data_IF_166575631513
#
_entry.id   IF_166575631513
#
_cell.length_a   1.000
_cell.length_b   1.000
_cell.length_c   1.000
_cell.angle_alpha   90.00
_cell.angle_beta   90.00
_cell.angle_gamma   90.00
#
_symmetry.space_group_name_H-M   'P 1'
#
loop_
_entity.id
_entity.type
_entity.pdbx_description
1 polymer ?
#
# COMPACT_ATOMS: atom_id res chain seq x y z
N UNK A 1 -15.67 1.44 8.62
CA UNK A 1 -16.07 -0.36 7.62
C UNK A 1 -15.72 -0.57 6.28
N UNK A 2 -16.66 0.01 5.61
CA UNK A 2 -16.98 -0.07 3.80
C UNK A 2 -15.57 0.81 3.31
N UNK A 3 -15.18 1.59 3.45
CA UNK A 3 -13.65 1.81 2.88
C UNK A 3 -12.89 0.58 3.04
N UNK A 4 -12.19 0.29 4.25
CA UNK A 4 -11.28 -0.96 4.24
C UNK A 4 -12.02 -2.38 3.49
N UNK A 5 -12.94 -2.63 3.49
CA UNK A 5 -13.96 -3.64 2.37
C UNK A 5 -13.39 -3.48 1.27
N UNK A 6 -13.66 -2.43 0.90
CA UNK A 6 -13.36 -2.09 -0.28
C UNK A 6 -11.86 -2.06 -1.10
N UNK A 7 -10.93 -1.56 -0.44
CA UNK A 7 -9.31 -1.92 -0.55
C UNK A 7 -9.18 -3.58 -0.20
N UNK A 8 -9.94 -4.15 0.67
CA UNK A 8 -9.56 -5.51 0.64
C UNK A 8 -9.73 -6.14 -0.84
N UNK A 9 -11.34 -5.95 -0.79
CA UNK A 9 -11.74 -6.68 -2.13
C UNK A 9 -11.02 -6.45 -3.67
N UNK A 10 -10.14 -4.87 -3.53
CA UNK A 10 -9.40 -4.41 -4.69
C UNK A 10 -8.00 -5.23 -4.42
N UNK A 11 -7.38 -5.59 -3.62
CA UNK A 11 -6.29 -6.15 -3.03
C UNK A 11 -6.40 -7.42 -3.35
N UNK A 12 -7.36 -8.40 -3.17
CA UNK A 12 -7.95 -9.70 -3.61
C UNK A 12 -7.83 -9.85 -5.11
N UNK A 13 -8.88 -8.65 -5.62
CA UNK A 13 -8.93 -8.80 -6.90
C UNK A 13 -7.57 -9.16 -7.80
N UNK A 14 -6.50 -7.37 -7.03
CA UNK A 14 -4.82 -7.79 -8.00
C UNK A 14 -4.34 -8.68 -8.08
N UNK A 15 -4.47 -9.36 -6.43
CA UNK A 15 -3.00 -10.80 -6.29
C UNK A 15 -3.68 -11.92 -7.22
N UNK A 16 -5.49 -12.10 -7.41
CA UNK A 16 -5.68 -13.06 -8.28
C UNK A 16 -5.64 -12.92 -10.26
N UNK A 17 -5.31 -12.03 -10.32
CA UNK A 17 -5.38 -11.39 -11.81
C UNK A 17 -4.11 -11.15 -11.53
N UNK A 18 -3.61 -10.57 -11.29
CA UNK A 18 -1.90 -10.19 -11.50
C UNK A 18 -1.20 -11.72 -12.16
N UNK A 19 -0.14 -11.22 -12.53
CA UNK A 19 0.65 -12.84 -13.36
C UNK A 19 2.44 -12.54 -13.10
N UNK A 20 2.65 -11.15 -12.54
CA UNK A 20 3.81 -11.06 -12.04
C UNK A 20 3.91 -9.93 -10.50
N UNK A 21 5.47 -9.67 -10.23
CA UNK A 21 5.50 -9.18 -8.86
C UNK A 21 4.64 -7.84 -8.81
N UNK A 22 4.99 -7.15 -10.03
CA UNK A 22 4.47 -5.57 -10.22
C UNK A 22 3.15 -5.55 -10.28
N UNK A 23 2.27 -6.76 -10.68
CA UNK A 23 0.88 -6.61 -10.82
C UNK A 23 0.52 -7.70 -9.45
N UNK A 24 1.00 -8.04 -8.60
CA UNK A 24 0.51 -8.87 -7.46
C UNK A 24 0.92 -8.45 -6.32
N UNK A 25 0.41 -7.34 -5.56
CA UNK A 25 0.53 -6.76 -4.30
C UNK A 25 -0.12 -7.83 -3.04
N UNK A 26 1.71 -8.07 -2.38
CA UNK A 26 1.12 -9.30 -1.54
C UNK A 26 0.52 -8.60 -0.14
N UNK A 27 0.95 -7.71 0.38
CA UNK A 27 0.41 -6.58 1.36
C UNK A 27 -0.19 -5.32 1.14
N UNK A 28 -0.88 -4.79 1.87
CA UNK A 28 -1.09 -3.09 1.67
C UNK A 28 -1.53 -2.50 3.30
N UNK A 29 -0.81 -1.24 3.41
CA UNK A 29 -1.20 -0.55 4.15
C UNK A 29 -2.52 0.86 3.88
N UNK A 30 -3.25 0.55 4.55
CA UNK A 30 -4.35 1.76 4.13
C UNK A 30 -4.05 3.48 5.34
N UNK A 31 -3.64 4.65 4.15
CA UNK A 31 -3.07 4.55 5.25
C UNK A 31 -3.80 6.20 5.38
N UNK A 32 -4.09 7.27 6.10
CA UNK A 32 -5.12 8.62 6.47
C UNK A 32 -4.73 9.45 5.69
N UNK A 33 -3.22 10.05 6.11
CA UNK A 33 -2.42 10.53 5.22
C UNK A 33 -2.18 10.53 4.08
N UNK A 34 -2.86 11.71 3.01
CA UNK A 34 -2.41 11.49 1.47
C UNK A 34 -0.65 11.90 1.54
N UNK A 35 -0.19 11.36 0.32
CA UNK A 35 1.41 11.90 0.03
C UNK A 35 1.39 13.20 -0.45
N UNK A 36 2.31 14.32 0.63
CA UNK A 36 2.81 15.30 0.10
C UNK A 36 3.41 15.80 -0.54
N UNK A 37 2.88 17.28 -0.98
CA UNK A 37 4.04 17.61 -2.12
C UNK A 37 4.51 18.35 -1.27
N UNK A 38 4.33 19.46 -0.38
CA UNK A 38 5.89 19.91 0.23
C UNK A 38 6.79 18.97 0.76
N UNK A 39 6.76 17.45 1.04
CA UNK A 39 7.84 16.34 0.87
C UNK A 39 8.20 16.22 0.03
N UNK A 40 7.67 16.44 -1.22
CA UNK A 40 7.96 16.21 -2.55
C UNK A 40 7.65 14.34 -2.66
N UNK A 41 6.50 13.76 -1.60
CA UNK A 41 6.17 12.70 -2.22
C UNK A 41 5.85 12.50 -3.37
N UNK A 42 4.63 13.58 -4.22
CA UNK A 42 3.88 13.55 -5.12
C UNK A 42 4.38 14.61 -5.68
N UNK A 43 4.62 14.62 -7.47
CA UNK A 43 4.56 15.66 -8.07
C UNK A 43 3.27 16.86 -8.54
N UNK A 44 3.29 17.97 -8.67
CA UNK A 44 2.35 18.77 -9.39
C UNK A 44 1.67 18.37 -10.61
N UNK A 45 2.09 16.94 -11.35
CA UNK A 45 1.50 16.31 -11.91
C UNK A 45 0.71 15.07 -11.60
N UNK A 46 0.82 14.93 -9.99
CA UNK A 46 0.16 13.65 -9.84
C UNK A 46 0.76 12.09 -9.43
N UNK A 47 1.86 12.33 -9.91
CA UNK A 47 3.25 11.04 -10.15
C UNK A 47 3.54 11.02 -8.17
N UNK A 48 3.44 9.81 -8.32
CA UNK A 48 4.49 8.87 -7.05
C UNK A 48 6.04 9.50 -7.22
N UNK A 49 6.66 10.38 -6.53
CA UNK A 49 8.10 9.70 -6.08
C UNK A 49 8.59 8.91 -5.07
N UNK A 50 8.65 7.53 -5.76
CA UNK A 50 8.73 6.26 -4.70
C UNK A 50 10.06 6.47 -3.78
N UNK A 51 11.34 7.02 -4.04
CA UNK A 51 12.60 7.30 -3.55
C UNK A 51 11.82 8.14 -2.06
N UNK A 52 11.40 9.13 -2.41
CA UNK A 52 11.15 10.26 -1.46
C UNK A 52 10.22 9.71 -0.30
N UNK A 53 9.16 9.28 -0.84
CA UNK A 53 8.14 8.42 -0.21
C UNK A 53 8.90 7.29 0.89
N UNK A 54 9.42 6.30 0.10
CA UNK A 54 10.29 4.96 1.10
C UNK A 54 11.48 5.91 2.15
N UNK A 55 11.89 6.79 1.55
CA UNK A 55 12.64 7.93 2.66
C UNK A 55 11.66 8.25 4.13
N UNK A 56 10.75 9.22 3.54
CA UNK A 56 10.17 9.55 4.74
C UNK A 56 8.67 8.59 5.47
N UNK A 57 8.15 7.58 4.71
CA UNK A 57 7.57 6.75 5.24
C UNK A 57 8.64 5.68 5.59
N UNK A 58 9.62 5.54 5.94
CA UNK A 58 10.34 4.08 6.45
C UNK A 58 9.76 3.39 7.37
N UNK A 59 9.33 3.66 8.62
CA UNK A 59 8.51 3.33 10.03
C UNK A 59 7.77 2.25 8.92
N UNK A 60 6.64 3.03 8.12
CA UNK A 60 5.55 2.43 7.45
C UNK A 60 5.75 1.27 6.49
N UNK A 61 7.11 1.01 6.10
CA UNK A 61 7.49 0.22 5.04
C UNK A 61 7.75 -0.89 6.15
N UNK A 62 8.38 -0.70 7.28
CA UNK A 62 8.97 -1.86 8.03
C UNK A 62 7.97 -2.43 8.94
N UNK A 63 6.58 -1.48 8.86
CA UNK A 63 5.64 -2.34 9.36
C UNK A 63 4.81 -3.47 8.29
N UNK A 64 5.12 -3.13 7.19
CA UNK A 64 4.43 -3.51 6.09
C UNK A 64 5.33 -4.83 5.70
N UNK A 65 6.18 -4.90 6.19
CA UNK A 65 7.07 -6.41 6.58
C UNK A 65 7.52 -7.01 7.84
N UNK A 66 6.74 -6.24 8.86
CA UNK A 66 6.68 -7.09 10.09
C UNK A 66 6.31 -8.51 10.16
N UNK A 67 6.63 -8.97 11.46
CA UNK A 67 6.58 -10.60 11.88
C UNK A 67 6.29 -10.67 13.00
N UNK A 68 4.54 -11.03 13.58
CA UNK A 68 3.04 -11.26 13.10
C UNK A 68 2.83 -10.17 12.45
N UNK A 69 2.29 -10.34 11.71
CA UNK A 69 1.73 -8.80 10.65
C UNK A 69 0.99 -8.20 11.29
N UNK A 70 1.17 -7.37 11.41
CA UNK A 70 0.14 -5.50 11.93
C UNK A 70 -1.71 -6.02 11.62
N UNK A 71 -2.25 -5.94 12.96
CA UNK A 71 -4.00 -5.89 12.09
C UNK A 71 -4.39 -4.81 11.82
N UNK A 72 -3.83 -4.12 11.54
CA UNK A 72 -4.12 -2.82 10.56
C UNK A 72 -3.73 -3.35 9.28
N UNK A 73 -2.60 -4.40 8.77
CA UNK A 73 -2.14 -4.90 7.51
C UNK A 73 -3.47 -5.22 6.91
N UNK A 74 -3.31 -4.92 5.43
CA UNK A 74 -4.12 -5.69 4.58
C UNK A 74 -3.54 -7.03 3.98
N UNK A 75 -3.76 -7.82 4.06
CA UNK A 75 -3.30 -9.06 3.10
C UNK A 75 -4.81 -9.83 1.83
N UNK A 76 -3.91 -10.16 0.61
CA UNK A 76 -4.70 -11.09 0.05
C UNK A 76 -5.42 -12.13 0.32
N UNK A 77 -6.66 -12.19 0.63
CA UNK A 77 -7.52 -13.30 0.93
C UNK A 77 -7.15 -14.42 -0.21
N UNK A 78 -6.97 -16.14 0.03
CA UNK A 78 -6.42 -16.60 -0.91
C UNK A 78 -7.61 -17.59 -1.72
N UNK A 79 -8.82 -17.24 -1.21
CA UNK A 79 -9.90 -18.03 -1.67
C UNK A 79 -10.23 -17.78 -3.15
#
# INVERSE_FOLDING_TARGET
AQVRAFFQNLLDRLWREGTGGATRPARALLLVQPPSIDRGEVTDKGSINQRTVLAHRADLVERLYAHPPAADLLLPRRD
#
